data_IF_545822098688
#
_entry.id   IF_545822098688
#
_cell.length_a   1.000
_cell.length_b   1.000
_cell.length_c   1.000
_cell.angle_alpha   90.00
_cell.angle_beta   90.00
_cell.angle_gamma   90.00
#
_symmetry.space_group_name_H-M   'P 1'
#
loop_
_entity.id
_entity.type
_entity.pdbx_description
1 polymer ?
#
# COMPACT_ATOMS: atom_id res chain seq x y z
N UNK A 1 3.08 0.48 -34.28
CA UNK A 1 1.70 0.42 -33.52
C UNK A 1 2.00 -0.69 -32.68
N UNK A 2 1.66 -0.52 -31.08
CA UNK A 2 2.38 -1.09 -30.33
C UNK A 2 0.70 -2.16 -30.38
N UNK A 3 1.13 -3.64 -30.33
CA UNK A 3 0.45 -4.69 -30.25
C UNK A 3 -0.30 -5.04 -28.90
N UNK A 4 -1.48 -5.02 -28.51
CA UNK A 4 -1.96 -5.59 -26.82
C UNK A 4 -1.56 -7.10 -26.61
N UNK A 5 -0.17 -7.38 -25.73
CA UNK A 5 -0.19 -8.58 -25.55
C UNK A 5 -1.46 -9.43 -24.93
N UNK A 6 -2.51 -8.87 -24.43
CA UNK A 6 -3.98 -9.68 -23.79
C UNK A 6 -5.11 -9.03 -24.43
N UNK A 7 -5.89 -9.45 -24.43
CA UNK A 7 -7.26 -9.59 -24.90
C UNK A 7 -8.04 -8.15 -23.19
N UNK A 8 -7.43 -8.50 -21.92
CA UNK A 8 -7.78 -8.03 -20.96
C UNK A 8 -9.25 -8.67 -20.65
N UNK A 9 -9.44 -8.25 -19.63
CA UNK A 9 -11.06 -8.62 -18.76
C UNK A 9 -11.72 -8.77 -19.64
N UNK A 10 -12.47 -10.33 -19.79
CA UNK A 10 -13.83 -10.57 -21.04
C UNK A 10 -14.94 -10.66 -20.27
N UNK A 11 -15.78 -10.57 -20.88
CA UNK A 11 -17.36 -11.07 -20.13
C UNK A 11 -17.46 -12.08 -20.74
N UNK A 12 -18.03 -12.64 -19.74
CA UNK A 12 -18.89 -14.14 -19.62
C UNK A 12 -20.20 -13.99 -19.42
N UNK A 13 -21.13 -15.01 -19.66
CA UNK A 13 -22.24 -15.50 -19.09
C UNK A 13 -22.51 -15.75 -17.86
N UNK A 14 -23.19 -15.04 -17.09
CA UNK A 14 -23.74 -16.10 -15.71
C UNK A 14 -24.40 -17.58 -15.42
N UNK A 15 -23.94 -18.06 -16.15
CA UNK A 15 -23.92 -19.47 -16.10
C UNK A 15 -23.24 -20.15 -15.62
N UNK A 16 -23.14 -21.73 -15.50
CA UNK A 16 -21.90 -22.99 -15.50
C UNK A 16 -21.03 -22.59 -16.23
N UNK A 17 -19.91 -22.36 -15.61
CA UNK A 17 -18.46 -22.30 -16.52
C UNK A 17 -18.06 -23.72 -16.68
N UNK A 18 -18.37 -24.53 -18.42
CA UNK A 18 -18.28 -25.57 -18.72
C UNK A 18 -17.02 -26.26 -18.67
N UNK A 19 -16.17 -25.35 -19.15
CA UNK A 19 -14.43 -25.92 -19.31
C UNK A 19 -13.94 -25.98 -17.24
N UNK A 20 -13.63 -26.89 -17.33
CA UNK A 20 -12.93 -27.28 -15.81
C UNK A 20 -11.87 -26.65 -15.32
N UNK A 21 -10.65 -25.95 -15.92
CA UNK A 21 -9.89 -25.45 -15.95
C UNK A 21 -10.18 -23.68 -15.61
N UNK A 22 -10.97 -23.14 -16.61
CA UNK A 22 -11.27 -22.31 -16.24
C UNK A 22 -12.73 -21.70 -15.40
N UNK A 23 -13.13 -22.82 -14.82
CA UNK A 23 -13.97 -23.08 -13.35
C UNK A 23 -13.72 -22.84 -12.48
N UNK A 24 -12.50 -23.45 -12.29
CA UNK A 24 -11.05 -24.11 -11.09
C UNK A 24 -10.61 -22.41 -11.36
N UNK A 25 -9.99 -21.72 -11.88
CA UNK A 25 -9.29 -20.45 -12.32
C UNK A 25 -10.75 -19.40 -11.28
N UNK A 26 -11.50 -19.69 -12.30
CA UNK A 26 -12.79 -18.46 -11.67
C UNK A 26 -13.30 -18.84 -10.07
N UNK A 27 -13.37 -20.05 -9.28
CA UNK A 27 -13.74 -19.97 -8.12
C UNK A 27 -12.73 -19.20 -7.28
N UNK A 28 -11.17 -19.79 -8.26
CA UNK A 28 -10.12 -19.39 -7.16
C UNK A 28 -10.46 -17.50 -7.25
N UNK A 29 -10.37 -16.87 -8.19
CA UNK A 29 -10.20 -15.25 -8.50
C UNK A 29 -11.71 -14.93 -7.80
N UNK A 30 -12.71 -15.46 -7.81
CA UNK A 30 -14.22 -15.10 -7.53
C UNK A 30 -13.99 -15.32 -5.48
N UNK A 31 -13.37 -16.24 -5.26
CA UNK A 31 -13.44 -16.53 -3.22
C UNK A 31 -12.68 -15.43 -3.10
N UNK A 32 -11.49 -15.30 -3.61
CA UNK A 32 -10.43 -14.03 -3.16
C UNK A 32 -11.06 -12.85 -3.19
N UNK A 33 -11.90 -12.27 -4.20
CA UNK A 33 -12.39 -11.14 -4.24
C UNK A 33 -13.77 -11.22 -3.80
N UNK A 34 -14.60 -12.00 -2.83
CA UNK A 34 -15.32 -12.45 -2.50
C UNK A 34 -14.93 -12.02 -1.10
N UNK A 35 -13.88 -12.52 -0.38
CA UNK A 35 -13.39 -12.77 0.80
C UNK A 35 -12.83 -11.51 0.64
N UNK A 36 -12.42 -10.48 0.06
CA UNK A 36 -11.85 -8.85 0.16
C UNK A 36 -12.61 -8.09 0.30
N UNK A 37 -13.84 -8.14 -0.32
CA UNK A 37 -15.26 -7.44 -0.45
C UNK A 37 -15.75 -7.79 1.34
N UNK A 38 -15.95 -8.65 1.67
CA UNK A 38 -15.97 -9.05 3.33
C UNK A 38 -15.45 -8.72 3.80
N UNK A 39 -14.38 -8.41 3.87
CA UNK A 39 -13.16 -7.79 4.96
C UNK A 39 -13.13 -6.68 5.27
N UNK A 40 -13.26 -6.27 3.94
CA UNK A 40 -13.50 -4.33 3.89
C UNK A 40 -14.61 -4.28 4.30
N UNK A 41 -15.91 -4.98 4.07
CA UNK A 41 -17.62 -4.69 4.92
C UNK A 41 -17.39 -4.77 6.59
N UNK A 42 -16.66 -5.57 7.06
CA UNK A 42 -16.14 -5.59 8.43
C UNK A 42 -15.55 -4.65 8.76
N UNK A 43 -14.39 -4.20 8.41
CA UNK A 43 -13.74 -3.19 8.65
C UNK A 43 -14.47 -1.53 8.72
N UNK A 44 -15.19 -1.71 7.81
CA UNK A 44 -15.94 -0.48 7.45
C UNK A 44 -16.57 -0.11 8.21
N UNK A 45 -17.70 -1.45 8.52
CA UNK A 45 -18.84 -1.28 9.56
C UNK A 45 -19.27 -2.26 10.90
N UNK A 46 -18.01 -2.69 10.96
CA UNK A 46 -18.23 -3.54 12.01
C UNK A 46 -19.51 -4.72 12.27
N UNK A 47 -19.30 -5.54 11.50
CA UNK A 47 -20.55 -6.38 11.13
C UNK A 47 -20.13 -7.78 11.35
N UNK A 48 -20.94 -8.61 11.69
CA UNK A 48 -20.81 -10.13 11.96
C UNK A 48 -21.25 -10.46 10.35
N UNK A 49 -20.14 -11.74 9.74
CA UNK A 49 -20.39 -12.29 8.75
C UNK A 49 -19.48 -13.66 8.72
N UNK A 50 -20.33 -14.68 7.82
CA UNK A 50 -19.99 -15.96 7.60
C UNK A 50 -20.07 -16.17 6.40
N UNK A 51 -18.90 -16.93 5.82
CA UNK A 51 -18.81 -17.31 4.27
C UNK A 51 -18.78 -18.57 4.25
N UNK A 52 -19.56 -19.45 3.75
CA UNK A 52 -19.19 -21.35 3.28
C UNK A 52 -19.46 -21.42 1.58
N UNK A 53 -18.21 -21.71 1.60
CA UNK A 53 -18.19 -22.36 -0.12
C UNK A 53 -17.42 -23.63 -0.46
N UNK A 54 -18.22 -24.38 -1.01
CA UNK A 54 -17.60 -25.62 -1.81
C UNK A 54 -16.57 -25.64 -3.16
N UNK A 55 -15.63 -26.04 -3.11
CA UNK A 55 -14.54 -25.74 -4.78
C UNK A 55 -15.76 -26.98 -5.85
N UNK A 56 -15.31 -26.59 -6.68
CA UNK A 56 -15.45 -27.72 -7.86
C UNK A 56 -14.88 -29.47 -7.88
N UNK A 57 -14.22 -29.09 -6.78
CA UNK A 57 -13.63 -30.88 -6.07
C UNK A 57 -14.85 -30.87 -4.77
N UNK A 58 -15.27 -30.10 -4.42
CA UNK A 58 -16.06 -30.32 -3.36
C UNK A 58 -15.03 -30.00 -1.82
N UNK A 59 -14.09 -29.38 -1.90
CA UNK A 59 -13.15 -29.03 -0.73
C UNK A 59 -13.80 -27.44 -0.25
N UNK A 60 -14.50 -27.64 1.28
CA UNK A 60 -14.90 -26.43 1.83
C UNK A 60 -13.96 -25.40 2.29
N UNK A 61 -14.26 -23.94 2.01
CA UNK A 61 -13.67 -22.94 2.18
C UNK A 61 -14.70 -21.87 2.93
N UNK A 62 -14.37 -20.86 3.56
CA UNK A 62 -15.31 -20.55 4.81
C UNK A 62 -14.03 -19.38 5.13
N UNK A 63 -14.59 -17.96 5.33
CA UNK A 63 -14.64 -16.93 5.77
C UNK A 63 -16.05 -16.80 7.03
N UNK A 64 -15.37 -16.00 8.35
CA UNK A 64 -16.22 -15.79 9.70
C UNK A 64 -15.56 -14.38 9.90
N UNK A 65 -16.53 -13.64 10.54
CA UNK A 65 -15.67 -12.52 11.55
C UNK A 65 -17.12 -12.17 12.43
N UNK A 66 -17.06 -12.30 13.66
CA UNK A 66 -15.51 -11.99 14.46
C UNK A 66 -14.99 -13.49 14.81
N UNK A 67 -15.82 -14.43 14.81
CA UNK A 67 -15.29 -16.20 15.05
C UNK A 67 -16.38 -16.75 14.34
N UNK A 68 -16.18 -18.06 13.92
CA UNK A 68 -16.92 -18.91 13.43
C UNK A 68 -18.21 -19.17 14.23
N UNK A 69 -17.64 -20.13 15.59
CA UNK A 69 -18.56 -20.03 16.96
C UNK A 69 -19.78 -18.93 17.42
N UNK A 70 -19.24 -17.88 17.23
CA UNK A 70 -20.17 -16.61 17.94
C UNK A 70 -21.16 -16.67 16.33
N UNK A 71 -20.43 -16.49 15.09
CA UNK A 71 -21.33 -16.39 14.07
C UNK A 71 -22.51 -17.10 13.88
N UNK A 72 -22.04 -18.73 14.10
CA UNK A 72 -22.60 -20.14 13.63
C UNK A 72 -23.73 -19.93 14.90
N UNK A 73 -23.42 -19.76 16.43
CA UNK A 73 -24.29 -19.03 17.30
C UNK A 73 -25.38 -18.61 17.05
N UNK A 74 -25.32 -17.22 16.42
CA UNK A 74 -26.12 -16.35 16.91
C UNK A 74 -27.29 -16.54 15.60
N UNK A 75 -26.21 -17.61 14.49
CA UNK A 75 -27.45 -18.00 13.45
C UNK A 75 -28.33 -19.04 13.56
N UNK A 76 -27.80 -19.89 14.24
CA UNK A 76 -28.57 -20.65 14.79
C UNK A 76 -30.09 -20.14 15.79
N UNK A 77 -29.17 -19.16 16.77
CA UNK A 77 -30.27 -18.85 17.80
C UNK A 77 -29.88 -17.35 17.73
N UNK A 78 -30.93 -16.25 16.93
CA UNK A 78 -30.85 -15.20 17.08
C UNK A 78 -30.73 -13.82 18.56
N UNK A 79 -31.64 -14.90 19.42
CA UNK A 79 -31.56 -13.88 20.63
C UNK A 79 -30.41 -14.91 21.80
N UNK A 80 -29.70 -15.45 21.30
CA UNK A 80 -28.76 -16.41 21.83
C UNK A 80 -27.67 -14.99 22.65
N UNK A 81 -27.89 -15.43 24.14
CA UNK A 81 -26.79 -13.99 24.64
C UNK A 81 -25.65 -15.22 24.62
N UNK A 82 -24.63 -14.33 24.74
CA UNK A 82 -23.04 -15.22 23.85
C UNK A 82 -22.63 -15.21 25.68
N UNK A 83 -21.49 -16.23 25.77
CA UNK A 83 -20.89 -16.17 27.42
C UNK A 83 -19.94 -15.20 26.84
N UNK A 84 -19.65 -14.94 28.37
CA UNK A 84 -18.13 -14.18 28.60
C UNK A 84 -17.44 -13.77 28.11
N UNK A 85 -16.86 -15.66 27.52
CA UNK A 85 -15.68 -15.58 27.15
C UNK A 85 -15.74 -15.36 25.63
N UNK A 86 -17.41 -15.67 24.81
CA UNK A 86 -17.45 -15.37 23.66
C UNK A 86 -17.13 -14.24 23.27
N UNK A 87 -18.44 -13.12 24.32
CA UNK A 87 -18.02 -11.88 23.91
C UNK A 87 -16.22 -11.50 24.11
N UNK A 88 -16.11 -11.73 25.11
CA UNK A 88 -14.39 -11.25 24.96
C UNK A 88 -13.15 -11.30 23.86
N UNK A 89 -13.68 -12.91 22.99
CA UNK A 89 -12.79 -13.53 21.93
C UNK A 89 -13.45 -12.88 20.89
N UNK A 90 -14.85 -12.28 20.78
CA UNK A 90 -15.55 -11.51 19.41
C UNK A 90 -14.71 -10.06 19.47
N UNK A 91 -14.53 -9.97 21.03
CA UNK A 91 -13.94 -8.00 20.75
C UNK A 91 -12.70 -8.12 20.75
N UNK A 92 -12.07 -8.94 21.13
CA UNK A 92 -10.56 -8.99 20.67
C UNK A 92 -10.05 -9.49 19.18
N UNK A 93 -11.08 -9.76 18.06
CA UNK A 93 -11.02 -10.05 16.78
C UNK A 93 -11.44 -8.74 16.26
N UNK A 94 -12.66 -8.32 16.85
CA UNK A 94 -12.87 -6.87 16.27
C UNK A 94 -11.91 -6.11 16.72
N UNK A 95 -11.17 -5.32 17.70
CA UNK A 95 -9.98 -4.75 17.71
C UNK A 95 -8.99 -4.88 17.06
N UNK A 96 -8.76 -6.48 16.40
CA UNK A 96 -7.54 -6.52 15.55
C UNK A 96 -7.57 -6.72 14.31
N UNK A 97 -9.24 -6.36 13.95
CA UNK A 97 -9.36 -5.71 12.77
C UNK A 97 -9.10 -4.63 12.40
N UNK A 98 -9.58 -3.56 13.65
CA UNK A 98 -9.64 -2.09 13.62
C UNK A 98 -8.00 -1.60 13.16
N UNK A 99 -7.48 -2.38 14.39
CA UNK A 99 -5.99 -1.88 14.63
C UNK A 99 -5.26 -2.64 13.21
N UNK A 100 -5.33 -3.28 12.75
CA UNK A 100 -5.06 -3.30 11.48
C UNK A 100 -5.19 -2.52 10.22
N UNK A 101 -6.84 -2.31 10.26
CA UNK A 101 -6.95 -1.08 9.60
C UNK A 101 -6.56 0.40 9.35
N UNK A 102 -6.55 0.85 10.91
CA UNK A 102 -5.40 2.17 10.86
C UNK A 102 -3.84 1.83 10.17
N UNK A 103 -3.50 0.56 10.93
CA UNK A 103 -1.91 0.83 10.07
C UNK A 103 -1.97 0.95 8.75
N UNK A 104 -3.30 0.36 8.05
CA UNK A 104 -2.91 0.08 6.53
C UNK A 104 -3.30 1.39 6.23
N UNK A 105 -4.35 2.75 6.90
CA UNK A 105 -4.57 4.06 6.36
C UNK A 105 -2.68 4.70 6.55
N UNK A 106 -2.12 4.08 7.37
CA UNK A 106 -0.70 4.83 7.97
C UNK A 106 0.23 4.78 6.60
N UNK A 107 0.02 3.55 6.38
CA UNK A 107 0.70 3.13 5.36
C UNK A 107 0.85 3.83 4.22
N UNK A 108 -0.93 3.65 3.23
CA UNK A 108 -1.63 4.34 1.91
C UNK A 108 -0.80 6.14 2.48
N UNK A 109 -1.45 6.57 3.05
CA UNK A 109 -0.67 7.74 3.41
C UNK A 109 1.07 8.08 3.15
N UNK A 110 1.69 7.03 3.52
CA UNK A 110 2.87 7.12 3.43
C UNK A 110 3.26 7.49 1.83
N UNK A 111 3.12 6.36 1.01
CA UNK A 111 2.83 6.03 -0.21
C UNK A 111 2.08 6.69 -1.00
N UNK A 112 1.28 7.94 -0.67
CA UNK A 112 0.88 8.90 -1.03
C UNK A 112 1.77 9.85 -1.59
N UNK A 113 2.52 10.13 0.00
CA UNK A 113 3.50 11.22 0.27
C UNK A 113 4.75 10.89 -0.38
N UNK A 114 4.90 9.73 -0.44
CA UNK A 114 6.46 9.34 -1.01
C UNK A 114 6.12 9.77 -2.35
N UNK A 115 4.92 9.28 -3.24
CA UNK A 115 4.70 9.26 -4.73
C UNK A 115 4.92 10.34 -5.37
N UNK A 116 3.82 11.63 -4.42
CA UNK A 116 3.81 12.64 -4.68
C UNK A 116 4.88 13.84 -4.32
N UNK A 117 6.28 13.31 -3.56
CA UNK A 117 7.49 13.66 -3.77
C UNK A 117 8.44 13.14 -4.72
N UNK A 118 8.14 12.05 -4.79
CA UNK A 118 8.41 11.15 -6.57
C UNK A 118 8.29 11.97 -7.26
N UNK A 119 6.98 12.47 -7.80
CA UNK A 119 6.08 12.82 -9.26
C UNK A 119 6.78 15.20 -9.42
N UNK A 120 7.06 15.35 -7.97
CA UNK A 120 7.54 16.47 -7.74
C UNK A 120 8.74 16.69 -8.10
N UNK A 121 9.80 15.84 -7.71
CA UNK A 121 10.81 15.68 -8.82
C UNK A 121 10.88 15.47 -9.63
N UNK A 122 10.53 14.52 -9.78
CA UNK A 122 10.34 14.43 -11.81
C UNK A 122 9.71 15.19 -12.08
N UNK A 123 8.71 16.14 -12.27
CA UNK A 123 8.48 17.38 -12.95
C UNK A 123 9.58 18.51 -12.84
N UNK A 124 10.38 18.76 -11.51
CA UNK A 124 11.05 19.81 -11.42
C UNK A 124 12.11 19.69 -12.68
N UNK A 125 12.76 18.05 -13.10
CA UNK A 125 13.73 17.87 -13.71
C UNK A 125 12.92 18.05 -15.40
N UNK A 126 11.63 17.44 -15.42
CA UNK A 126 11.61 17.87 -16.97
C UNK A 126 11.37 19.28 -17.24
N UNK A 127 11.09 20.14 -16.14
CA UNK A 127 10.29 21.42 -16.42
C UNK A 127 12.09 22.44 -16.28
N UNK A 128 12.99 22.05 -15.71
CA UNK A 128 14.74 22.60 -15.71
C UNK A 128 15.31 22.45 -16.86
N UNK A 129 15.69 24.13 -17.84
CA UNK A 129 16.45 23.57 -18.97
C UNK A 129 17.61 22.86 -18.18
N UNK A 130 18.06 21.38 -18.76
CA UNK A 130 19.24 20.85 -18.87
C UNK A 130 20.37 21.59 -18.77
N UNK A 131 20.91 21.49 -17.90
CA UNK A 131 22.10 22.16 -17.72
C UNK A 131 23.53 21.63 -18.33
N UNK A 132 24.35 22.04 -18.69
CA UNK A 132 25.38 22.07 -19.82
C UNK A 132 26.19 20.69 -19.38
N UNK A 133 25.88 20.43 -17.87
CA UNK A 133 27.06 19.79 -17.29
C UNK A 133 26.08 18.19 -17.60
N UNK A 134 24.86 18.39 -17.86
CA UNK A 134 24.19 16.78 -18.30
C UNK A 134 24.83 16.20 -19.71
N UNK A 135 25.51 17.27 -20.45
CA UNK A 135 26.36 16.77 -21.44
C UNK A 135 27.82 16.54 -21.75
N UNK A 136 28.10 15.99 -20.15
CA UNK A 136 29.75 16.07 -19.32
C UNK A 136 30.45 15.09 -20.49
N UNK A 137 29.99 14.34 -21.11
CA UNK A 137 30.38 13.29 -22.21
C UNK A 137 30.80 13.73 -23.41
N UNK A 138 30.27 15.22 -23.79
CA UNK A 138 30.56 15.98 -24.99
C UNK A 138 31.60 16.97 -24.94
N UNK A 139 32.48 17.05 -23.43
CA UNK A 139 33.70 18.09 -23.25
C UNK A 139 35.02 17.23 -23.57
N UNK A 140 35.48 18.44 -24.15
CA UNK A 140 36.91 17.75 -24.31
C UNK A 140 38.21 17.97 -23.05
N UNK A 141 39.21 17.92 -23.18
CA UNK A 141 40.34 17.78 -22.04
C UNK A 141 40.24 18.79 -21.30
N UNK A 142 39.98 19.70 -21.96
CA UNK A 142 40.79 21.29 -21.36
C UNK A 142 39.08 22.19 -20.99
N UNK A 143 38.62 21.39 -21.32
CA UNK A 143 37.19 22.00 -20.89
C UNK A 143 36.68 21.16 -19.61
N UNK A 144 37.22 20.18 -19.32
CA UNK A 144 37.21 19.15 -18.19
C UNK A 144 37.90 19.44 -17.21
N UNK A 145 38.95 19.72 -17.16
CA UNK A 145 39.68 20.31 -16.45
C UNK A 145 39.59 21.53 -15.78
N UNK A 146 38.43 22.38 -16.30
CA UNK A 146 38.10 23.95 -16.01
C UNK A 146 36.64 23.49 -15.10
N UNK A 147 36.25 21.89 -15.57
CA UNK A 147 34.79 21.69 -14.58
C UNK A 147 35.50 21.16 -13.39
N UNK A 148 36.48 20.32 -13.53
CA UNK A 148 36.85 19.58 -12.15
C UNK A 148 37.33 20.86 -10.98
N UNK A 149 37.89 21.85 -11.59
CA UNK A 149 38.06 23.00 -10.50
C UNK A 149 37.03 23.64 -10.77
N UNK A 150 35.73 24.02 -11.10
CA UNK A 150 34.76 24.53 -10.62
C UNK A 150 34.05 23.61 -9.62
N UNK A 151 33.89 22.51 -9.86
CA UNK A 151 33.42 21.50 -8.83
C UNK A 151 33.86 21.39 -7.36
N UNK A 152 35.16 21.91 -7.77
CA UNK A 152 35.65 21.52 -6.18
C UNK A 152 35.45 22.92 -5.70
N UNK A 153 35.59 23.71 -5.90
CA UNK A 153 35.01 25.45 -5.52
C UNK A 153 34.01 25.54 -5.16
N UNK A 154 32.81 24.71 -6.00
CA UNK A 154 31.38 24.87 -5.58
C UNK A 154 31.41 24.00 -4.57
N UNK A 155 31.76 22.56 -4.32
CA UNK A 155 31.93 22.24 -3.06
C UNK A 155 32.92 22.40 -1.48
N UNK A 156 33.34 22.81 -2.28
CA UNK A 156 34.18 24.21 -0.89
C UNK A 156 33.36 25.30 -0.28
N UNK A 157 32.41 25.87 -1.07
CA UNK A 157 31.45 26.87 -0.48
C UNK A 157 30.48 26.31 0.07
N UNK A 158 29.81 24.96 -0.54
CA UNK A 158 28.81 24.54 0.28
C UNK A 158 29.20 23.94 1.48
N UNK A 159 30.30 23.52 1.25
CA UNK A 159 30.71 22.84 2.59
C UNK A 159 31.21 23.66 4.05
N UNK A 160 31.56 25.02 3.33
CA UNK A 160 31.77 26.09 4.36
C UNK A 160 30.44 26.71 4.49
N UNK A 161 29.41 27.19 3.78
CA UNK A 161 27.89 27.43 4.56
C UNK A 161 27.33 26.27 5.22
N UNK A 162 27.45 24.77 4.90
CA UNK A 162 26.74 23.99 5.99
C UNK A 162 27.17 23.95 7.49
N UNK A 163 28.70 24.47 7.23
CA UNK A 163 29.70 24.57 8.64
C UNK A 163 28.62 26.05 9.46
N UNK A 164 28.69 26.96 8.99
CA UNK A 164 28.33 28.21 9.46
C UNK A 164 26.68 27.72 9.54
N UNK A 165 25.75 26.65 9.13
CA UNK A 165 24.40 26.79 9.70
C UNK A 165 24.65 25.61 11.19
N UNK A 166 25.63 24.57 10.89
CA UNK A 166 25.49 23.91 12.00
C UNK A 166 26.41 24.82 13.30
N UNK A 167 27.20 25.54 12.84
CA UNK A 167 27.74 26.80 14.53
C UNK A 167 26.63 27.41 15.01
N UNK A 168 25.53 28.17 14.00
CA UNK A 168 24.79 28.78 14.25
C UNK A 168 23.61 27.89 15.37
N UNK A 169 23.43 27.16 15.09
CA UNK A 169 22.60 26.42 15.81
C UNK A 169 22.99 26.14 16.96
N UNK A 170 23.94 25.56 17.47
CA UNK A 170 24.84 25.44 19.03
C UNK A 170 24.68 27.12 20.09
N UNK A 171 24.21 27.99 19.08
CA UNK A 171 24.32 29.32 19.82
C UNK A 171 22.93 29.79 20.70
N UNK A 172 22.37 29.32 20.33
CA UNK A 172 20.54 29.74 20.64
C UNK A 172 19.90 28.85 21.70
N UNK A 173 20.82 28.46 22.70
CA UNK A 173 20.43 28.08 24.25
C UNK A 173 19.39 29.15 24.79
N UNK A 174 18.51 29.54 24.76
CA UNK A 174 17.81 30.82 25.92
C UNK A 174 18.09 29.91 27.02
N UNK A 175 18.74 30.67 27.90
CA UNK A 175 18.97 30.49 29.55
C UNK A 175 17.64 31.34 30.07
N UNK A 176 17.05 30.08 30.44
CA UNK A 176 15.75 30.80 31.55
C UNK A 176 15.84 29.45 32.93
N UNK A 177 15.79 30.63 33.90
CA UNK A 177 15.92 30.09 35.05
C UNK A 177 14.75 29.52 35.87
#
# INVERSE_FOLDING_TARGET
MVSKKTKGRQKIAMKKIENKDDRFATFSKRRTGLYKKAGNLVSQCDVDIGIVLSSPTGKPFSFFHPTNDVVIARFQNPDMQLSEINHLVAAHARNKVNHLSSRLEEFDTREDAATAQTRFYDKMIETRESGWWESIEQLNADEMTKFEAWLDNAMFNLNNHLNQLEVGASSSSPNYF
#
